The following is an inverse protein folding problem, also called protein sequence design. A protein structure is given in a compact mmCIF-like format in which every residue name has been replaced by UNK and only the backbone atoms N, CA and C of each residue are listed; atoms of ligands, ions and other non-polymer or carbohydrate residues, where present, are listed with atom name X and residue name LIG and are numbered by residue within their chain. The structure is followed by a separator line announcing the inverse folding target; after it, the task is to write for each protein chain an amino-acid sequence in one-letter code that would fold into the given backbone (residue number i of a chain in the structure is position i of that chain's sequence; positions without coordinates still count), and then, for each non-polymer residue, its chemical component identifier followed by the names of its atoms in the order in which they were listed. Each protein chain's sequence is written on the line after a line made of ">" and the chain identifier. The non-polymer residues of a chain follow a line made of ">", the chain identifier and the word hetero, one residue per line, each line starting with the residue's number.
data_IF_356349581428
#
_entry.id   IF_356349581428
#
_cell.length_a   1.000
_cell.length_b   1.000
_cell.length_c   1.000
_cell.angle_alpha   90.00
_cell.angle_beta   90.00
_cell.angle_gamma   90.00
#
_symmetry.space_group_name_H-M   'P 1'
#
loop_
_entity.id
_entity.type
_entity.pdbx_description
1 polymer ?
#
# COMPACT_ATOMS: atom_id res chain seq x y z
N UNK A 1 -33.62 28.88 6.64
CA UNK A 1 -32.64 27.98 5.73
C UNK A 1 -32.41 28.05 4.08
N UNK A 2 -31.19 28.54 4.00
CA UNK A 2 -31.03 28.40 2.93
C UNK A 2 -31.51 27.54 1.64
N UNK A 3 -31.82 28.03 0.70
CA UNK A 3 -32.40 26.90 -0.53
C UNK A 3 -31.48 26.35 -0.62
N UNK A 4 -29.96 27.53 -0.93
CA UNK A 4 -29.29 26.58 -1.95
C UNK A 4 -27.83 25.67 -1.26
N UNK A 5 -28.15 25.89 -0.13
CA UNK A 5 -27.55 25.07 1.24
C UNK A 5 -28.40 23.13 1.24
N UNK A 6 -29.49 23.39 0.88
CA UNK A 6 -30.57 22.38 0.88
C UNK A 6 -29.89 21.44 -0.32
N UNK A 7 -30.07 22.26 -1.46
CA UNK A 7 -29.50 21.23 -2.53
C UNK A 7 -28.19 20.89 -3.16
N UNK A 8 -27.17 21.48 -2.33
CA UNK A 8 -26.31 21.21 -2.20
C UNK A 8 -25.49 20.14 -1.39
N UNK A 9 -26.70 19.78 -0.29
CA UNK A 9 -26.37 18.51 0.67
C UNK A 9 -26.92 17.67 0.07
N UNK A 10 -28.30 17.62 -1.09
CA UNK A 10 -28.62 16.18 -1.66
C UNK A 10 -27.89 15.92 -2.99
N UNK A 11 -27.45 16.98 -3.19
CA UNK A 11 -26.55 16.40 -3.91
C UNK A 11 -25.31 15.73 -3.62
N UNK A 12 -24.73 16.27 -2.68
CA UNK A 12 -23.14 15.56 -1.69
C UNK A 12 -23.76 13.78 -1.22
N UNK A 13 -24.91 13.96 -0.82
CA UNK A 13 -25.21 12.48 -0.27
C UNK A 13 -25.87 11.77 -1.43
N UNK A 14 -26.34 12.31 -2.72
CA UNK A 14 -26.50 10.99 -3.98
C UNK A 14 -24.79 11.04 -4.57
N UNK A 15 -23.99 11.37 -4.14
CA UNK A 15 -22.83 11.51 -5.05
C UNK A 15 -21.58 10.64 -3.70
N UNK A 16 -22.71 10.34 -2.41
CA UNK A 16 -21.37 9.74 -1.61
C UNK A 16 -20.55 8.40 -1.63
N UNK A 17 -19.91 8.49 -1.73
CA UNK A 17 -18.87 7.15 -1.75
C UNK A 17 -18.91 6.37 -0.66
N UNK A 18 -19.64 4.45 -1.19
CA UNK A 18 -19.74 3.39 0.10
C UNK A 18 -18.36 3.29 0.73
N UNK A 19 -19.00 2.46 2.13
CA UNK A 19 -17.43 2.52 2.59
C UNK A 19 -16.51 2.01 2.36
N UNK A 20 -16.55 0.48 1.63
CA UNK A 20 -15.70 -0.29 0.82
C UNK A 20 -14.88 0.12 0.06
N UNK A 21 -15.54 1.19 -0.54
CA UNK A 21 -14.72 1.85 -1.64
C UNK A 21 -14.12 3.12 -1.07
N UNK A 22 -14.28 3.75 0.39
CA UNK A 22 -13.51 4.70 0.88
C UNK A 22 -12.27 3.57 1.93
N UNK A 23 -12.40 2.27 2.02
CA UNK A 23 -11.21 1.61 2.63
C UNK A 23 -10.69 1.00 1.50
N UNK A 24 -10.81 0.82 0.03
CA UNK A 24 -10.09 0.72 -0.80
C UNK A 24 -9.83 1.50 -1.38
N UNK A 25 -9.05 2.62 -1.20
CA UNK A 25 -8.79 4.26 -1.45
C UNK A 25 -7.88 4.58 -0.29
N UNK A 26 -7.82 3.38 0.71
CA UNK A 26 -7.16 3.84 2.04
C UNK A 26 -7.00 5.50 2.58
N UNK A 27 -8.87 5.41 2.28
CA UNK A 27 -9.54 6.88 3.14
C UNK A 27 -9.56 6.66 4.36
N UNK A 28 -10.25 5.27 4.48
CA UNK A 28 -10.98 4.84 5.48
C UNK A 28 -10.06 3.93 6.19
N UNK A 29 -10.41 3.47 7.50
CA UNK A 29 -8.93 2.18 8.04
C UNK A 29 -10.41 0.84 8.02
N UNK A 30 -10.13 -0.49 7.91
CA UNK A 30 -10.73 -1.53 7.68
C UNK A 30 -10.58 -1.88 9.45
N UNK A 31 -11.47 -1.59 10.09
CA UNK A 31 -11.18 -1.59 11.54
C UNK A 31 -13.42 -1.90 12.00
N UNK A 32 -13.67 -3.11 11.14
CA UNK A 32 -14.61 -3.76 11.69
C UNK A 32 -14.48 -4.47 13.06
N UNK A 33 -15.07 -3.69 14.22
CA UNK A 33 -15.32 -4.07 15.69
C UNK A 33 -14.78 -3.44 16.43
N UNK A 34 -13.73 -2.75 16.03
CA UNK A 34 -13.09 -1.77 16.89
C UNK A 34 -13.74 -0.28 17.25
N UNK A 35 -13.69 0.47 18.29
CA UNK A 35 -14.11 1.49 18.69
C UNK A 35 -13.41 2.53 17.85
N UNK A 36 -14.10 3.69 17.46
CA UNK A 36 -13.53 5.03 16.52
C UNK A 36 -11.99 5.29 17.54
N UNK A 37 -12.14 5.79 18.51
CA UNK A 37 -11.21 6.17 19.29
C UNK A 37 -9.69 5.23 19.68
N UNK A 38 -10.10 3.82 19.42
CA UNK A 38 -8.74 2.91 18.80
C UNK A 38 -8.12 2.61 17.93
N UNK A 39 -8.56 3.06 16.97
CA UNK A 39 -7.89 3.17 15.38
C UNK A 39 -6.99 3.70 15.52
N UNK A 40 -6.47 4.74 15.72
CA UNK A 40 -5.42 4.97 15.65
C UNK A 40 -3.83 4.74 16.31
N UNK A 41 -4.55 4.37 17.76
CA UNK A 41 -3.28 3.28 18.44
C UNK A 41 -3.21 2.04 17.95
N UNK A 42 -4.28 1.49 17.39
CA UNK A 42 -3.82 0.11 16.67
C UNK A 42 -3.08 0.19 15.32
N UNK A 43 -3.14 1.55 14.45
CA UNK A 43 -2.34 1.44 13.38
C UNK A 43 -1.03 1.96 13.68
N UNK A 44 -0.96 2.28 14.79
CA UNK A 44 0.60 2.88 15.19
C UNK A 44 1.53 1.85 15.72
N UNK A 45 0.81 1.04 16.27
CA UNK A 45 1.13 -0.44 16.67
C UNK A 45 1.91 -1.54 15.82
N UNK A 46 0.44 -1.58 14.32
CA UNK A 46 0.64 -2.28 13.60
C UNK A 46 1.65 -1.97 12.53
N UNK A 47 2.59 -0.35 12.46
CA UNK A 47 2.94 0.40 11.71
C UNK A 47 4.61 0.24 12.35
N UNK A 48 4.85 -0.13 13.72
CA UNK A 48 6.11 0.28 14.73
C UNK A 48 5.99 -1.54 14.01
N UNK A 49 5.25 -2.96 14.46
CA UNK A 49 5.23 -3.91 14.32
C UNK A 49 6.14 -4.64 13.32
N UNK A 50 5.62 -3.44 12.21
CA UNK A 50 5.93 -3.86 10.16
C UNK A 50 7.31 -2.91 10.12
N UNK A 51 7.77 -1.72 11.04
CA UNK A 51 9.35 -1.19 10.84
C UNK A 51 10.02 -2.40 11.68
N UNK A 52 10.17 -3.16 12.60
CA UNK A 52 10.72 -3.73 13.89
C UNK A 52 11.04 -5.25 12.70
N UNK A 53 9.57 -5.93 12.15
CA UNK A 53 10.12 -6.66 11.20
C UNK A 53 11.20 -6.29 9.92
N UNK A 54 10.65 -5.56 9.32
CA UNK A 54 11.67 -5.02 8.09
C UNK A 54 12.68 -4.96 8.75
N UNK A 55 13.55 -4.25 9.61
CA UNK A 55 14.79 -3.55 10.01
C UNK A 55 15.43 -5.25 10.14
N UNK A 56 14.79 -6.15 11.03
CA UNK A 56 15.16 -7.64 11.04
C UNK A 56 15.41 -8.35 9.49
N UNK A 57 14.35 -8.26 9.06
CA UNK A 57 14.85 -8.85 7.62
C UNK A 57 15.91 -8.28 6.64
N UNK A 58 15.72 -7.12 6.73
CA UNK A 58 16.75 -6.33 6.61
C UNK A 58 18.04 -6.78 6.94
N UNK A 59 18.33 -6.55 8.06
CA UNK A 59 19.57 -7.16 8.86
C UNK A 59 20.47 -8.50 7.95
N UNK A 60 19.08 -9.48 8.00
CA UNK A 60 19.43 -11.18 7.41
C UNK A 60 19.46 -11.25 6.39
N UNK A 61 19.39 -9.59 5.13
CA UNK A 61 19.22 -9.88 3.91
C UNK A 61 20.62 -10.54 3.01
N UNK A 62 20.01 -11.58 2.76
CA UNK A 62 21.43 -12.39 1.54
C UNK A 62 21.63 -11.96 0.68
N UNK A 63 23.25 -11.89 0.76
CA UNK A 63 23.87 -11.74 -0.22
C UNK A 63 23.73 -11.89 -1.58
N UNK A 64 23.73 -11.49 -2.65
CA UNK A 64 23.43 -12.01 -4.22
C UNK A 64 24.44 -12.79 -4.40
N UNK A 65 25.38 -13.08 -4.15
CA UNK A 65 25.99 -14.49 -4.39
C UNK A 65 25.73 -15.47 -3.73
N UNK A 66 24.73 -15.42 -2.55
CA UNK A 66 24.04 -16.40 -2.25
C UNK A 66 23.01 -16.68 -2.83
N UNK A 67 22.40 -16.18 -3.22
CA UNK A 67 20.72 -15.89 -3.93
C UNK A 67 21.49 -16.59 -5.61
N UNK A 68 22.55 -16.55 -5.93
CA UNK A 68 22.83 -17.42 -7.13
C UNK A 68 23.06 -18.71 -6.76
N UNK A 69 24.24 -19.12 -5.91
CA UNK A 69 24.46 -20.27 -5.35
C UNK A 69 22.82 -20.78 -5.00
N UNK A 70 21.89 -20.60 -4.79
CA UNK A 70 20.67 -20.56 -4.34
C UNK A 70 19.68 -20.81 -5.52
N UNK A 71 20.37 -20.75 -6.92
CA UNK A 71 19.55 -20.35 -8.05
C UNK A 71 18.49 -19.61 -8.42
N UNK A 72 18.63 -18.45 -7.35
CA UNK A 72 17.17 -17.17 -7.43
C UNK A 72 17.88 -16.21 -8.39
N UNK A 73 18.98 -15.97 -8.39
CA UNK A 73 19.68 -15.16 -9.24
C UNK A 73 20.58 -15.91 -10.60
N UNK A 74 20.33 -15.71 -11.17
CA UNK A 74 21.19 -16.22 -12.78
C UNK A 74 22.53 -15.34 -12.24
N UNK A 75 23.58 -15.76 -12.20
CA UNK A 75 24.65 -15.15 -12.21
C UNK A 75 25.08 -14.13 -13.03
N UNK A 76 25.72 -13.03 -12.63
CA UNK A 76 25.70 -12.02 -13.31
C UNK A 76 24.44 -11.09 -13.60
N UNK A 77 24.26 -9.58 -13.65
CA UNK A 77 22.75 -8.91 -14.27
C UNK A 77 22.91 -9.44 -15.13
N UNK A 78 21.86 -10.16 -15.99
CA UNK A 78 21.85 -10.32 -17.68
C UNK A 78 21.60 -8.11 -17.68
N UNK A 79 22.72 -7.56 -18.18
CA UNK A 79 21.92 -6.39 -18.73
C UNK A 79 21.29 -6.81 -19.82
N UNK A 80 20.15 -6.95 -19.51
CA UNK A 80 19.03 -6.94 -20.56
C UNK A 80 18.94 -5.58 -21.09
N UNK A 81 19.86 -5.07 -21.94
CA UNK A 81 19.55 -4.31 -22.80
C UNK A 81 18.84 -4.82 -23.75
N UNK A 82 17.15 -4.03 -24.03
CA UNK A 82 16.51 -4.13 -25.04
C UNK A 82 17.45 -4.08 -26.37
N UNK A 83 18.33 -4.99 -27.16
CA UNK A 83 18.68 -4.33 -28.08
C UNK A 83 17.30 -4.13 -29.28
N UNK A 84 17.87 -2.58 -29.14
CA UNK A 84 16.95 -2.15 -30.09
C UNK A 84 17.52 -2.92 -31.41
N UNK A 85 16.29 -3.52 -32.11
CA UNK A 85 16.04 -4.30 -33.23
C UNK A 85 16.58 -2.72 -34.24
N UNK A 86 17.44 -2.66 -34.97
CA UNK A 86 17.76 -2.01 -36.48
C UNK A 86 16.70 -2.72 -37.19
N UNK A 87 15.53 -2.34 -37.13
CA UNK A 87 15.04 -2.63 -38.31
C UNK A 87 14.14 -1.35 -39.24
N UNK A 88 14.95 -0.95 -39.99
CA UNK A 88 15.04 -0.37 -41.20
C UNK A 88 14.69 1.40 -40.91
#
# INVERSE_FOLDING_TARGET
>A
LDPNAMQNLEKRLSERPDKNELVERNILKDDKGIAPALVAAKEKLQRSQLEDKLDHALQQRPKAEELVKGGILLGAPILHYPQRTSDN
#
